data_IF_294805757367
#
_entry.id   IF_294805757367
#
_cell.length_a   1.000
_cell.length_b   1.000
_cell.length_c   1.000
_cell.angle_alpha   90.00
_cell.angle_beta   90.00
_cell.angle_gamma   90.00
#
_symmetry.space_group_name_H-M   'P 1'
#
loop_
_entity.id
_entity.type
_entity.pdbx_description
1 polymer ?
#
# COMPACT_ATOMS: atom_id res chain seq x y z
N UNK A 1 -22.68 -12.58 16.43
CA UNK A 1 -21.87 -11.75 15.93
C UNK A 1 -20.81 -11.18 16.49
N UNK A 2 -19.26 -10.97 16.20
CA UNK A 2 -18.53 -10.34 17.09
C UNK A 2 -17.30 -11.03 16.86
N UNK A 3 -16.35 -10.94 15.91
CA UNK A 3 -15.14 -11.68 15.07
C UNK A 3 -14.58 -10.26 15.57
N UNK A 4 -13.90 -10.02 16.93
CA UNK A 4 -12.95 -9.11 16.55
C UNK A 4 -11.27 -9.67 16.40
N UNK A 5 -11.35 -9.26 14.77
CA UNK A 5 -10.38 -9.50 14.27
C UNK A 5 -9.10 -8.62 14.83
N UNK A 6 -8.38 -8.77 15.85
CA UNK A 6 -7.14 -8.10 15.93
C UNK A 6 -5.86 -8.58 15.19
N UNK A 7 -5.65 -7.61 14.82
CA UNK A 7 -4.09 -7.86 13.98
C UNK A 7 -2.93 -8.25 14.85
N UNK A 8 -2.74 -8.97 14.92
CA UNK A 8 -1.52 -9.18 15.89
C UNK A 8 -0.30 -8.07 15.21
N UNK A 9 -0.19 -7.36 15.54
CA UNK A 9 0.93 -6.23 15.14
C UNK A 9 2.13 -7.15 16.08
N UNK A 10 3.07 -7.99 15.96
CA UNK A 10 4.49 -8.74 16.16
C UNK A 10 5.18 -7.64 16.66
N UNK A 11 5.64 -7.04 17.29
CA UNK A 11 6.57 -6.04 17.75
C UNK A 11 8.12 -6.68 17.82
N UNK A 12 8.25 -8.01 17.08
CA UNK A 12 9.49 -8.58 17.50
C UNK A 12 10.75 -7.82 16.95
N UNK A 13 10.90 -7.16 15.86
CA UNK A 13 11.55 -6.28 15.37
C UNK A 13 12.18 -5.33 16.42
N UNK A 14 13.61 -5.19 16.59
CA UNK A 14 14.16 -4.50 17.14
C UNK A 14 13.85 -3.26 16.69
N UNK A 15 13.49 -1.75 17.17
CA UNK A 15 13.33 -0.64 16.48
C UNK A 15 14.73 -0.19 15.95
N UNK A 16 14.97 -0.58 14.98
CA UNK A 16 15.74 -0.08 13.53
C UNK A 16 15.08 1.24 13.18
N UNK A 17 15.72 2.44 13.45
CA UNK A 17 15.47 3.40 12.08
C UNK A 17 15.35 2.90 10.92
N UNK A 18 14.23 3.27 10.23
CA UNK A 18 14.30 2.58 8.87
C UNK A 18 14.56 3.35 7.96
N UNK A 19 16.37 3.17 8.02
CA UNK A 19 16.97 4.29 7.31
C UNK A 19 16.50 3.93 5.68
N UNK A 20 16.15 2.62 5.10
CA UNK A 20 15.42 2.49 3.72
C UNK A 20 13.73 2.63 3.76
N UNK A 21 13.26 3.49 2.57
CA UNK A 21 11.92 3.67 2.04
C UNK A 21 11.47 2.35 2.02
N UNK A 22 11.71 1.49 1.49
CA UNK A 22 11.72 0.07 1.23
C UNK A 22 11.40 -0.75 1.67
N UNK A 23 11.32 -0.66 2.69
CA UNK A 23 11.05 -1.63 4.01
C UNK A 23 9.81 -0.99 4.51
N UNK A 24 9.49 0.46 4.35
CA UNK A 24 8.00 0.93 4.89
C UNK A 24 6.58 -0.14 4.42
N UNK A 25 6.15 -0.35 5.13
CA UNK A 25 4.73 -1.70 4.78
C UNK A 25 3.83 -0.52 3.98
N UNK A 26 3.77 0.78 4.23
CA UNK A 26 2.86 1.84 3.74
C UNK A 26 3.34 3.46 3.40
N UNK A 27 2.41 3.54 2.60
CA UNK A 27 2.83 4.81 1.99
C UNK A 27 1.88 5.91 1.98
N UNK A 28 1.75 7.01 1.60
CA UNK A 28 0.67 7.81 1.67
C UNK A 28 0.80 7.95 -0.03
N UNK A 29 -0.90 8.54 -0.88
CA UNK A 29 -0.65 8.96 -2.63
C UNK A 29 0.53 9.34 -2.90
N UNK A 30 0.64 10.55 -2.28
CA UNK A 30 1.64 10.90 -3.05
C UNK A 30 3.07 10.88 -3.00
N UNK A 31 3.14 9.76 -2.00
CA UNK A 31 4.65 9.21 -1.92
C UNK A 31 5.01 7.92 -2.95
N UNK A 32 3.41 7.21 -3.44
CA UNK A 32 3.75 6.30 -4.51
C UNK A 32 3.97 7.23 -5.38
N UNK A 33 3.16 8.13 -5.53
CA UNK A 33 3.56 8.86 -7.15
C UNK A 33 5.05 9.45 -7.14
N UNK A 34 5.85 9.93 -6.49
CA UNK A 34 7.05 10.12 -5.87
C UNK A 34 7.39 8.68 -6.28
N UNK A 35 7.86 7.73 -5.57
CA UNK A 35 8.09 6.43 -5.85
C UNK A 35 7.96 6.07 -7.89
N UNK A 36 7.00 6.38 -8.21
CA UNK A 36 6.68 5.59 -9.65
C UNK A 36 7.31 7.13 -10.61
N UNK A 37 7.84 7.90 -10.32
CA UNK A 37 8.66 9.20 -10.93
C UNK A 37 7.40 9.69 -11.12
N UNK A 38 7.65 11.44 -10.23
CA UNK A 38 6.93 12.63 -10.41
C UNK A 38 6.64 13.54 -12.01
N UNK A 39 7.51 12.88 -13.15
CA UNK A 39 7.51 12.68 -14.68
C UNK A 39 6.09 12.16 -15.49
N UNK A 40 5.23 11.67 -14.57
CA UNK A 40 4.52 10.32 -15.75
C UNK A 40 3.06 10.23 -14.48
N UNK A 41 3.72 10.25 -13.26
CA UNK A 41 2.58 9.68 -12.78
C UNK A 41 2.45 10.77 -11.57
N UNK A 42 1.53 11.64 -11.46
CA UNK A 42 0.48 12.47 -10.35
C UNK A 42 -0.28 11.46 -9.62
N UNK A 43 -0.19 12.74 -8.04
CA UNK A 43 -0.88 12.10 -6.80
C UNK A 43 -2.55 11.95 -7.09
N UNK A 44 -3.30 12.51 -8.09
CA UNK A 44 -4.50 12.74 -8.63
C UNK A 44 -4.82 11.12 -9.49
N UNK A 45 -3.85 10.65 -10.21
CA UNK A 45 -3.79 9.17 -10.90
C UNK A 45 -3.67 8.39 -9.98
N UNK A 46 -2.75 8.54 -8.77
CA UNK A 46 -2.48 7.25 -7.59
C UNK A 46 -4.05 7.29 -7.36
N UNK A 47 -4.55 8.40 -6.87
CA UNK A 47 -6.22 8.92 -6.16
C UNK A 47 -7.16 7.76 -6.96
N UNK A 48 -7.65 8.07 -8.68
CA UNK A 48 -8.00 7.28 -9.40
C UNK A 48 -7.74 5.78 -9.49
N UNK A 49 -6.17 5.50 -8.95
CA UNK A 49 -6.34 3.72 -8.81
C UNK A 49 -6.66 3.62 -7.34
N UNK A 50 -6.40 4.36 -6.25
CA UNK A 50 -7.68 3.63 -4.46
C UNK A 50 -9.27 4.03 -5.06
N UNK A 51 -9.60 4.09 -5.62
CA UNK A 51 -11.07 4.52 -5.99
C UNK A 51 -11.62 3.62 -6.64
N UNK A 52 -10.92 3.31 -7.97
CA UNK A 52 -11.04 2.09 -8.45
C UNK A 52 -10.96 0.41 -8.18
N UNK A 53 -10.34 0.58 -6.76
CA UNK A 53 -9.67 -0.62 -6.00
C UNK A 53 -8.65 -1.51 -6.79
N UNK A 54 -7.37 -0.59 -7.89
CA UNK A 54 -7.04 -0.90 -8.88
C UNK A 54 -5.14 -1.07 -8.38
N UNK A 55 -5.21 -0.61 -6.44
CA UNK A 55 -3.74 -0.67 -5.67
C UNK A 55 -4.25 -0.82 -4.34
N UNK A 56 -3.77 -1.77 -3.83
CA UNK A 56 -4.05 -2.38 -2.45
C UNK A 56 -3.91 -1.40 -1.08
N UNK A 57 -5.00 -1.02 -0.74
CA UNK A 57 -5.28 0.09 0.00
C UNK A 57 -5.21 -0.65 1.75
N UNK A 58 -4.68 0.01 3.08
CA UNK A 58 -5.42 -0.23 4.14
C UNK A 58 -6.13 0.50 4.97
N UNK A 59 -6.99 0.69 5.80
CA UNK A 59 -6.94 1.73 6.37
C UNK A 59 -6.83 1.74 7.93
N UNK A 60 -6.13 2.84 8.11
CA UNK A 60 -5.51 3.03 9.14
C UNK A 60 -5.84 4.31 10.22
N UNK A 61 -6.50 4.23 11.57
CA UNK A 61 -7.34 4.65 12.26
C UNK A 61 -8.48 5.82 11.03
N UNK A 62 -8.46 6.80 10.21
CA UNK A 62 -8.99 7.99 9.79
C UNK A 62 -8.63 8.05 8.29
N UNK A 63 -7.86 7.27 8.55
CA UNK A 63 -6.95 7.86 6.99
C UNK A 63 -6.24 6.50 5.45
N UNK A 64 -6.85 6.52 4.78
CA UNK A 64 -6.47 5.19 3.77
C UNK A 64 -5.13 5.41 3.50
N UNK A 65 -3.83 4.30 3.40
CA UNK A 65 -2.92 4.37 2.93
C UNK A 65 -2.85 3.29 2.18
N UNK A 66 -1.68 3.21 1.28
CA UNK A 66 -1.47 2.18 0.30
C UNK A 66 -0.52 0.90 0.71
N UNK A 67 -0.74 -0.37 0.32
CA UNK A 67 0.02 -1.50 1.05
C UNK A 67 1.30 -1.51 0.72
N UNK A 68 2.13 -0.84 0.26
CA UNK A 68 3.65 -1.42 -0.63
C UNK A 68 3.72 -3.13 0.07
N UNK A 69 3.80 -3.10 1.51
CA UNK A 69 3.77 -5.08 1.59
C UNK A 69 3.20 -5.88 0.52
N UNK A 70 1.62 -5.65 0.07
CA UNK A 70 0.87 -6.31 -0.41
C UNK A 70 1.28 -5.97 -2.18
N UNK A 71 1.92 -4.89 -2.51
CA UNK A 71 2.46 -4.63 -3.95
C UNK A 71 3.22 -5.43 -4.40
N UNK A 72 4.83 -5.43 -3.35
CA UNK A 72 5.91 -6.37 -3.13
C UNK A 72 5.32 -7.94 -3.30
N UNK A 73 4.59 -8.49 -2.73
CA UNK A 73 4.28 -9.55 -3.19
C UNK A 73 3.72 -10.08 -4.30
N UNK A 74 2.75 -9.19 -4.42
CA UNK A 74 2.39 -9.23 -5.76
C UNK A 74 3.10 -9.00 -7.22
N UNK A 75 4.10 -8.02 -7.17
CA UNK A 75 5.28 -8.19 -7.72
C UNK A 75 5.98 -9.52 -7.83
N UNK A 76 6.51 -9.79 -6.33
CA UNK A 76 7.33 -10.83 -6.26
C UNK A 76 6.68 -12.39 -6.68
N UNK A 77 5.29 -12.48 -6.69
CA UNK A 77 4.43 -13.26 -7.23
C UNK A 77 4.27 -13.62 -8.55
N UNK A 78 4.95 -12.48 -9.72
CA UNK A 78 5.18 -12.32 -11.03
C UNK A 78 4.05 -11.75 -11.31
N UNK A 79 3.05 -10.71 -10.67
CA UNK A 79 2.25 -10.02 -11.36
C UNK A 79 3.11 -9.03 -11.73
N UNK A 80 2.50 -8.60 -13.36
CA UNK A 80 2.86 -7.35 -14.24
C UNK A 80 2.05 -6.77 -14.47
N UNK A 81 0.28 -6.40 -13.73
CA UNK A 81 -0.59 -5.92 -13.99
C UNK A 81 -1.49 -5.83 -13.23
N UNK A 82 -1.48 -4.61 -12.64
CA UNK A 82 -2.91 -4.23 -11.83
C UNK A 82 -3.67 -3.07 -12.45
N UNK A 83 -5.03 -4.04 -12.00
CA UNK A 83 -6.16 -3.57 -12.60
C UNK A 83 -7.54 -3.08 -12.05
N UNK A 84 -8.13 -2.57 -12.29
CA UNK A 84 -9.36 -1.94 -11.33
C UNK A 84 -9.97 -2.98 -11.22
N UNK A 85 -10.16 -3.40 -9.75
CA UNK A 85 -11.27 -3.97 -9.18
C UNK A 85 -10.11 -5.36 -8.64
N UNK A 86 -8.63 -5.09 -9.00
CA UNK A 86 -7.80 -6.01 -8.33
C UNK A 86 -8.16 -6.44 -6.63
N UNK A 87 -8.48 -5.30 -5.73
CA UNK A 87 -8.51 -5.42 -4.65
C UNK A 87 -9.87 -4.45 -4.07
N UNK A 88 -10.91 -5.14 -4.49
CA UNK A 88 -12.50 -4.87 -4.48
C UNK A 88 -12.71 -5.82 -3.68
N UNK A 89 -12.60 -5.57 -2.16
CA UNK A 89 -13.38 -6.63 -1.58
C UNK A 89 -14.59 -6.13 -0.55
#
# INVERSE_FOLDING_TARGET
MEQSGVVRFSTGAKPERMNDFRCAPFCTQLVLAEMCGIAEITEDVVRGWVESNTIPTVKIGRRRVINLHRIRLDLESGKTVFSAGDYAQ
#
